data_IF_922060885255
#
_entry.id   IF_922060885255
#
_cell.length_a   1.000
_cell.length_b   1.000
_cell.length_c   1.000
_cell.angle_alpha   90.00
_cell.angle_beta   90.00
_cell.angle_gamma   90.00
#
_symmetry.space_group_name_H-M   'P 1'
#
loop_
_entity.id
_entity.type
_entity.pdbx_description
1 polymer ?
#
# COMPACT_ATOMS: atom_id res chain seq x y z
N UNK A 1 -3.06 -14.46 -21.02
CA UNK A 1 -3.41 -15.68 -20.04
C UNK A 1 -1.64 -15.91 -19.31
N UNK A 2 -2.08 -15.61 -18.33
CA UNK A 2 -0.77 -15.83 -17.35
C UNK A 2 -0.23 -17.52 -16.92
N UNK A 3 1.15 -17.48 -17.39
CA UNK A 3 2.03 -18.78 -17.37
C UNK A 3 2.27 -19.03 -15.58
N UNK A 4 2.60 -20.13 -15.80
CA UNK A 4 2.54 -21.13 -14.34
C UNK A 4 3.52 -20.44 -13.90
N UNK A 5 4.36 -20.18 -14.05
CA UNK A 5 5.74 -19.34 -12.74
C UNK A 5 5.04 -18.28 -12.63
N UNK A 6 3.91 -17.26 -13.24
CA UNK A 6 3.30 -15.87 -12.96
C UNK A 6 2.66 -16.87 -11.74
N UNK A 7 2.00 -17.22 -12.25
CA UNK A 7 0.71 -18.56 -10.98
C UNK A 7 1.38 -18.51 -9.27
N UNK A 8 2.39 -19.35 -9.57
CA UNK A 8 3.12 -19.49 -8.83
C UNK A 8 4.05 -18.52 -7.99
N UNK A 9 4.55 -17.68 -8.48
CA UNK A 9 4.47 -16.16 -7.74
C UNK A 9 3.55 -15.96 -6.84
N UNK A 10 2.59 -15.57 -7.54
CA UNK A 10 1.23 -15.07 -6.91
C UNK A 10 1.05 -15.67 -5.91
N UNK A 11 1.07 -17.09 -5.89
CA UNK A 11 0.27 -17.85 -5.05
C UNK A 11 1.57 -17.78 -3.54
N UNK A 12 2.58 -17.78 -3.84
CA UNK A 12 3.69 -17.79 -3.23
C UNK A 12 4.05 -15.90 -1.80
N UNK A 13 3.45 -15.02 -2.90
CA UNK A 13 3.64 -13.78 -2.62
C UNK A 13 2.79 -13.66 -1.54
N UNK A 14 0.97 -13.73 -1.96
CA UNK A 14 -0.40 -14.45 -1.03
C UNK A 14 0.27 -14.89 0.60
N UNK A 15 1.11 -15.98 0.43
CA UNK A 15 1.15 -16.92 1.46
C UNK A 15 2.50 -16.67 2.19
N UNK A 16 3.25 -15.50 1.77
CA UNK A 16 3.83 -14.79 2.40
C UNK A 16 3.32 -13.73 3.01
N UNK A 17 2.67 -13.39 2.67
CA UNK A 17 1.78 -12.18 3.26
C UNK A 17 1.40 -12.58 4.41
N UNK A 18 0.61 -13.91 3.98
CA UNK A 18 -0.58 -14.23 4.68
C UNK A 18 0.19 -15.02 6.23
N UNK A 19 1.59 -15.38 6.19
CA UNK A 19 2.43 -16.06 7.14
C UNK A 19 3.33 -14.78 7.96
N UNK A 20 3.60 -13.50 7.32
CA UNK A 20 4.31 -12.76 8.02
C UNK A 20 3.61 -11.56 8.95
N UNK A 21 1.70 -11.98 8.06
CA UNK A 21 0.95 -11.23 8.55
C UNK A 21 0.14 -11.63 10.11
N UNK A 22 0.20 -13.04 10.32
CA UNK A 22 -0.29 -13.87 11.38
C UNK A 22 1.24 -13.71 12.51
N UNK A 23 2.48 -14.10 11.77
CA UNK A 23 3.75 -13.48 13.13
C UNK A 23 3.79 -12.78 13.44
N UNK A 24 3.58 -11.33 12.70
CA UNK A 24 3.50 -10.05 13.37
C UNK A 24 2.70 -9.72 14.43
N UNK A 25 0.92 -9.79 13.92
CA UNK A 25 0.36 -10.20 14.89
C UNK A 25 0.53 -10.50 16.24
N UNK A 26 0.72 -12.02 16.17
CA UNK A 26 1.14 -12.50 17.54
C UNK A 26 2.95 -12.01 18.04
N UNK A 27 3.27 -11.34 17.36
CA UNK A 27 4.42 -10.77 18.20
C UNK A 27 3.54 -9.41 18.77
N UNK A 28 2.96 -8.24 18.19
CA UNK A 28 2.40 -7.64 18.83
C UNK A 28 1.49 -7.97 19.97
N UNK A 29 0.36 -8.93 20.19
CA UNK A 29 -0.44 -9.76 20.72
C UNK A 29 0.81 -9.87 22.08
N UNK A 30 2.06 -10.15 21.94
CA UNK A 30 3.22 -10.48 22.86
C UNK A 30 3.64 -9.48 23.63
N UNK A 31 3.44 -8.19 22.80
CA UNK A 31 3.87 -6.94 23.94
C UNK A 31 4.80 -6.07 23.06
N UNK A 32 5.76 -7.16 21.96
CA UNK A 32 6.77 -7.12 21.14
C UNK A 32 6.70 -5.45 20.21
N UNK A 33 5.43 -5.37 19.70
CA UNK A 33 4.97 -4.15 19.27
C UNK A 33 4.29 -3.13 19.53
N UNK A 34 4.61 -2.00 19.58
CA UNK A 34 2.83 -1.03 20.34
C UNK A 34 1.83 -1.04 19.36
N UNK A 35 1.94 -1.44 17.95
CA UNK A 35 0.50 -1.72 16.85
C UNK A 35 0.62 -2.52 16.46
N UNK A 36 -0.58 -3.09 15.57
CA UNK A 36 -0.18 -4.42 14.32
C UNK A 36 -1.94 -3.95 13.99
N UNK A 37 -2.55 -4.17 12.52
CA UNK A 37 -3.33 -4.53 11.99
C UNK A 37 -3.30 -5.62 10.70
N UNK A 38 -3.97 -6.51 11.26
CA UNK A 38 -4.09 -7.15 9.68
C UNK A 38 -4.29 -7.21 8.73
N UNK A 39 -4.04 -7.46 7.66
CA UNK A 39 -4.51 -7.68 6.24
C UNK A 39 -5.24 -8.80 6.10
N UNK A 40 -5.59 -9.90 7.23
CA UNK A 40 -6.15 -10.99 6.11
C UNK A 40 -7.34 -10.97 5.39
N UNK A 41 -7.26 -11.34 4.30
CA UNK A 41 -8.30 -11.34 3.59
C UNK A 41 -8.11 -10.47 2.37
N UNK A 42 -6.98 -9.50 2.52
CA UNK A 42 -6.87 -8.94 1.56
C UNK A 42 -5.42 -8.60 0.40
N UNK A 43 -4.56 -10.26 0.65
CA UNK A 43 -3.77 -10.62 0.23
C UNK A 43 -3.69 -10.78 -1.17
N UNK A 44 -5.09 -11.00 -1.98
CA UNK A 44 -5.35 -11.41 -2.96
C UNK A 44 -5.42 -10.06 -4.62
N UNK A 45 -6.30 -8.87 -3.29
CA UNK A 45 -6.26 -7.78 -3.93
C UNK A 45 -4.58 -6.96 -3.89
N UNK A 46 -3.86 -7.10 -2.57
CA UNK A 46 -2.31 -6.34 -2.78
C UNK A 46 -1.64 -6.75 -3.56
N UNK A 47 -1.54 -8.19 -3.64
CA UNK A 47 -0.67 -9.07 -4.53
C UNK A 47 -1.28 -8.66 -6.64
N UNK A 48 -2.43 -8.70 -6.68
CA UNK A 48 -2.71 -8.66 -7.94
C UNK A 48 -2.45 -7.17 -8.30
N UNK A 49 -2.68 -6.22 -7.34
CA UNK A 49 -2.35 -4.58 -7.74
C UNK A 49 -1.09 -4.56 -8.40
N UNK A 50 -0.59 -4.90 -7.38
CA UNK A 50 1.19 -4.78 -7.58
C UNK A 50 2.10 -5.18 -8.44
N UNK A 51 0.97 -6.60 -9.32
CA UNK A 51 1.35 -6.90 -10.28
C UNK A 51 0.99 -6.57 -11.42
N UNK A 52 -0.10 -5.61 -11.30
CA UNK A 52 -0.70 -5.37 -12.90
C UNK A 52 -0.46 -3.80 -12.64
N UNK A 53 -0.11 -3.19 -12.18
CA UNK A 53 1.12 -1.90 -11.95
C UNK A 53 2.36 -2.05 -12.39
N UNK A 54 2.83 -0.94 -13.14
CA UNK A 54 4.40 -1.22 -13.69
C UNK A 54 5.21 -0.60 -12.13
N UNK A 55 6.39 -0.99 -12.38
CA UNK A 55 7.14 -0.85 -11.34
C UNK A 55 7.71 0.60 -10.68
N UNK A 56 7.56 1.24 -12.00
CA UNK A 56 7.34 3.16 -11.28
C UNK A 56 5.97 3.90 -11.46
N UNK A 57 4.65 2.78 -10.88
CA UNK A 57 3.91 3.30 -10.58
C UNK A 57 3.43 3.76 -8.88
N UNK A 58 3.02 4.84 -9.12
CA UNK A 58 2.92 4.95 -7.02
C UNK A 58 1.57 4.32 -6.49
N UNK A 59 1.80 3.87 -5.33
CA UNK A 59 0.65 3.54 -4.50
C UNK A 59 0.65 3.84 -3.33
N UNK A 60 -0.47 4.45 -3.17
CA UNK A 60 -1.12 5.37 -2.28
C UNK A 60 -2.07 4.07 -1.54
N UNK A 61 -1.04 3.52 -0.63
CA UNK A 61 -1.93 2.56 0.57
C UNK A 61 -2.57 2.62 1.46
N UNK A 62 -3.41 2.37 1.94
CA UNK A 62 -4.14 1.99 3.76
C UNK A 62 -3.10 1.48 4.60
N UNK A 63 -2.81 0.70 5.48
CA UNK A 63 -2.46 -0.34 6.54
C UNK A 63 -2.10 -1.67 5.76
N UNK A 64 -3.68 -1.73 5.38
CA UNK A 64 -3.44 -3.16 5.21
C UNK A 64 -3.08 -3.76 3.40
N UNK A 65 -2.68 -2.63 2.68
CA UNK A 65 -1.93 -3.27 1.34
C UNK A 65 -0.71 -3.49 1.74
N UNK A 66 -0.07 -3.53 2.78
CA UNK A 66 1.15 -4.63 2.72
C UNK A 66 1.80 -5.07 1.98
N UNK A 67 0.98 -6.21 1.40
CA UNK A 67 1.35 -7.01 0.23
C UNK A 67 1.86 -6.82 -0.87
N UNK A 68 1.70 -5.46 -1.11
CA UNK A 68 2.29 -4.64 -2.11
C UNK A 68 3.59 -4.45 -1.98
N UNK A 69 4.47 -4.43 -1.08
CA UNK A 69 5.59 -3.93 -0.80
C UNK A 69 6.17 -5.31 -0.89
N UNK A 70 5.68 -6.99 -0.34
CA UNK A 70 6.38 -8.09 -0.28
C UNK A 70 6.28 -8.10 -1.96
N UNK A 71 5.29 -8.12 -2.89
CA UNK A 71 5.05 -8.25 -4.06
C UNK A 71 6.43 -7.31 -5.19
N UNK A 72 6.32 -6.28 -4.53
CA UNK A 72 8.01 -5.40 -5.06
C UNK A 72 8.75 -5.63 -4.88
N UNK A 73 8.96 -6.63 -4.04
CA UNK A 73 10.27 -7.10 -3.61
C UNK A 73 10.95 -6.25 -2.56
N UNK A 74 10.60 -5.66 -1.32
CA UNK A 74 10.68 -5.34 -0.27
C UNK A 74 10.92 -5.80 1.05
N UNK A 75 12.53 -5.68 1.69
CA UNK A 75 12.85 -6.82 2.10
C UNK A 75 11.78 -7.21 3.16
N UNK A 76 11.70 -8.21 3.75
CA UNK A 76 11.15 -8.39 4.84
C UNK A 76 11.02 -8.32 6.59
N UNK A 77 13.04 -7.94 6.48
CA UNK A 77 13.65 -7.72 7.29
C UNK A 77 13.54 -6.25 7.57
N UNK A 78 13.25 -5.20 6.64
CA UNK A 78 13.14 -3.74 7.28
C UNK A 78 11.67 -3.65 7.26
N UNK A 79 10.84 -4.62 6.83
CA UNK A 79 9.44 -4.41 7.54
C UNK A 79 9.07 -4.49 8.54
N UNK A 80 9.75 -5.48 9.14
CA UNK A 80 9.91 -6.11 10.28
C UNK A 80 10.75 -5.06 11.43
N UNK A 81 11.98 -4.59 10.92
CA UNK A 81 12.33 -3.21 11.26
C UNK A 81 11.22 -2.59 11.85
N UNK A 82 11.27 -1.75 10.94
CA UNK A 82 9.60 -1.10 11.18
C UNK A 82 8.83 -1.07 12.53
N UNK A 83 8.04 -2.06 12.02
CA UNK A 83 7.18 -3.01 13.04
C UNK A 83 7.63 -2.67 14.01
N UNK A 84 8.91 -2.72 14.31
CA UNK A 84 9.72 -2.92 15.92
C UNK A 84 10.12 -1.89 15.94
N UNK A 85 10.00 -0.81 15.73
CA UNK A 85 10.82 0.58 15.36
C UNK A 85 12.59 0.19 16.16
N UNK A 86 13.06 -0.55 15.56
CA UNK A 86 14.03 -0.66 15.84
C UNK A 86 15.35 0.28 15.01
N UNK A 87 16.81 -0.14 15.29
CA UNK A 87 17.68 0.27 15.10
C UNK A 87 17.54 0.61 13.22
N UNK A 88 17.02 -0.48 12.74
CA UNK A 88 17.32 -0.89 11.16
C UNK A 88 16.15 -0.23 10.57
N UNK A 89 15.06 0.26 11.48
CA UNK A 89 14.26 1.23 10.93
C UNK A 89 14.61 2.57 9.53
N UNK A 90 14.32 2.43 8.83
CA UNK A 90 14.04 3.15 7.54
C UNK A 90 13.47 4.92 8.18
N UNK A 91 12.67 4.76 9.07
CA UNK A 91 11.66 6.06 9.26
C UNK A 91 11.95 6.20 10.72
N UNK A 92 12.70 5.80 11.07
CA UNK A 92 13.67 5.96 12.52
C UNK A 92 12.38 6.05 13.74
N UNK A 93 11.84 5.37 13.46
CA UNK A 93 10.64 5.18 15.08
C UNK A 93 9.76 6.46 14.72
N UNK A 94 9.38 7.35 13.67
CA UNK A 94 8.45 8.36 13.07
C UNK A 94 7.26 8.08 13.15
N UNK A 95 6.83 6.67 12.64
CA UNK A 95 5.82 6.32 12.05
C UNK A 95 5.53 4.90 12.47
N UNK A 96 3.64 5.24 13.44
CA UNK A 96 3.43 3.68 14.13
C UNK A 96 3.91 2.21 12.56
N UNK A 97 4.16 1.67 13.58
CA UNK A 97 3.98 0.08 13.33
C UNK A 97 3.38 -0.10 11.85
N UNK A 98 3.64 -0.58 10.89
CA UNK A 98 2.92 -0.92 9.86
C UNK A 98 2.62 0.36 8.54
N UNK A 99 3.08 1.60 9.36
CA UNK A 99 2.85 2.77 8.42
C UNK A 99 3.75 3.14 7.70
N UNK A 100 4.07 1.94 6.56
CA UNK A 100 5.40 2.15 6.16
C UNK A 100 5.16 3.33 4.59
N UNK A 101 6.74 3.59 4.31
CA UNK A 101 7.10 4.64 3.50
C UNK A 101 8.70 3.84 2.50
N UNK A 102 8.07 3.66 1.13
CA UNK A 102 9.17 2.92 0.62
C UNK A 102 9.02 3.72 -0.75
N UNK A 103 9.38 4.97 -1.22
CA UNK A 103 9.57 5.60 -2.52
C UNK A 103 10.24 5.31 -3.38
N UNK A 104 11.33 4.39 -3.46
CA UNK A 104 11.97 3.43 -4.42
C UNK A 104 11.70 2.13 -4.70
N UNK A 105 10.48 1.73 -4.01
CA UNK A 105 9.36 0.47 -4.45
C UNK A 105 8.06 1.32 -4.86
N UNK A 106 7.87 2.39 -5.18
CA UNK A 106 7.05 3.35 -5.79
C UNK A 106 5.50 3.17 -4.65
N UNK A 107 5.84 3.05 -3.31
CA UNK A 107 5.14 3.03 -1.95
C UNK A 107 4.92 4.40 -1.54
N UNK A 108 3.84 5.48 -1.40
CA UNK A 108 3.76 6.22 -0.53
C UNK A 108 3.68 5.86 0.50
N UNK A 109 4.42 7.13 1.41
CA UNK A 109 4.02 7.09 3.24
C UNK A 109 2.44 7.06 3.29
N UNK A 110 2.28 6.17 4.18
CA UNK A 110 1.07 5.44 4.62
C UNK A 110 0.44 6.54 5.96
N UNK A 111 -0.72 7.42 5.64
CA UNK A 111 -1.46 8.27 6.61
C UNK A 111 -2.57 7.34 7.34
N UNK A 112 -2.46 7.73 8.88
CA UNK A 112 -3.59 7.27 9.42
C UNK A 112 -5.09 7.30 9.28
N UNK A 113 -5.40 8.78 8.49
CA UNK A 113 -6.39 9.78 8.57
C UNK A 113 -6.82 8.42 7.37
N UNK A 114 -8.33 8.94 7.66
CA UNK A 114 -9.04 8.09 6.57
C UNK A 114 -8.90 8.87 5.24
N UNK A 115 -9.63 8.04 3.95
CA UNK A 115 -9.22 8.58 2.96
C UNK A 115 -8.41 9.53 2.16
N UNK A 116 -7.44 9.94 2.99
CA UNK A 116 -6.05 10.88 2.99
C UNK A 116 -5.15 10.46 1.59
N UNK A 117 -5.12 9.41 1.57
CA UNK A 117 -4.65 8.82 0.08
C UNK A 117 -5.02 9.02 -0.80
N UNK A 118 -6.63 9.21 -0.74
CA UNK A 118 -7.22 9.42 -2.37
C UNK A 118 -6.79 10.91 -2.80
N UNK A 119 -7.28 12.26 -2.31
CA UNK A 119 -6.45 13.32 -2.96
C UNK A 119 -5.14 13.00 -3.07
N UNK A 120 -3.93 12.34 -2.00
CA UNK A 120 -2.93 12.32 -2.69
C UNK A 120 -2.57 11.90 -3.86
N UNK A 121 -3.28 10.53 -4.04
CA UNK A 121 -3.11 9.82 -5.72
C UNK A 121 -3.53 10.51 -6.51
N UNK A 122 -4.90 11.33 -6.38
CA UNK A 122 -5.36 12.12 -7.65
C UNK A 122 -4.21 13.18 -7.89
N UNK A 123 -3.51 14.14 -6.88
CA UNK A 123 -2.58 14.85 -7.08
C UNK A 123 -1.59 14.31 -7.42
N UNK A 124 -1.12 13.38 -7.71
CA UNK A 124 0.17 12.83 -7.73
C UNK A 124 -0.06 12.61 -9.46
N UNK A 125 -1.29 11.93 -10.03
CA UNK A 125 -1.38 11.62 -11.47
C UNK A 125 -2.30 12.51 -12.03
N UNK A 126 -2.35 13.79 -11.04
CA UNK A 126 -2.27 15.30 -11.96
C UNK A 126 -1.03 15.79 -12.71
N UNK A 127 -0.09 15.38 -11.76
CA UNK A 127 1.05 16.10 -11.79
C UNK A 127 2.21 14.94 -12.89
N UNK A 128 2.19 13.78 -12.61
CA UNK A 128 2.27 13.11 -14.14
C UNK A 128 1.41 13.34 -15.38
N UNK A 129 0.25 13.87 -15.76
CA UNK A 129 -0.29 14.19 -17.00
C UNK A 129 0.29 15.10 -17.41
N UNK A 130 0.48 16.31 -16.04
CA UNK A 130 0.73 17.85 -16.69
C UNK A 130 2.46 17.72 -17.31
N UNK A 131 3.65 16.55 -16.04
CA UNK A 131 4.65 16.33 -17.26
C UNK A 131 4.72 15.59 -18.29
N UNK A 132 3.54 14.98 -18.90
CA UNK A 132 3.27 14.35 -19.82
C UNK A 132 4.18 12.51 -19.89
N UNK A 133 4.44 12.36 -18.52
CA UNK A 133 4.60 11.29 -18.15
C UNK A 133 3.06 9.84 -18.48
N UNK A 134 3.75 8.76 -18.20
CA UNK A 134 2.60 7.85 -18.83
C UNK A 134 2.58 6.92 -17.18
N UNK A 135 2.93 7.01 -16.11
CA UNK A 135 2.52 6.85 -14.57
C UNK A 135 1.62 6.95 -14.23
N UNK A 136 0.81 6.02 -14.23
CA UNK A 136 -0.42 5.99 -12.77
C UNK A 136 -0.27 6.20 -11.31
N UNK A 137 -1.08 6.37 -10.63
CA UNK A 137 -1.36 6.13 -9.06
C UNK A 137 -2.86 5.36 -8.83
N UNK A 138 -2.56 4.59 -7.88
CA UNK A 138 -3.55 3.58 -7.40
C UNK A 138 -3.84 4.21 -5.94
N UNK A 139 -4.72 4.15 -5.44
CA UNK A 139 -4.97 4.70 -4.08
C UNK A 139 -6.30 3.67 -3.54
N UNK A 140 -5.85 3.14 -2.44
CA UNK A 140 -6.81 2.29 -1.88
C UNK A 140 -7.62 3.02 -0.53
N UNK A 141 -8.65 2.19 -0.04
CA UNK A 141 -9.45 3.09 1.31
C UNK A 141 -10.48 1.84 1.58
N UNK A 142 -10.79 1.73 2.89
CA UNK A 142 -11.88 0.98 2.94
C UNK A 142 -12.98 1.18 2.87
N UNK A 143 -13.62 0.58 2.82
CA UNK A 143 -15.57 0.75 2.62
C UNK A 143 -15.60 1.94 3.84
N UNK A 144 -15.80 1.92 5.12
CA UNK A 144 -15.74 3.23 5.84
C UNK A 144 -15.23 4.68 5.54
N UNK A 145 -13.90 4.63 5.10
CA UNK A 145 -13.39 6.23 4.71
C UNK A 145 -14.43 6.31 3.07
N UNK A 146 -15.52 5.83 2.97
CA UNK A 146 -16.42 6.36 1.64
C UNK A 146 -17.26 7.35 2.28
N UNK A 147 -17.55 7.70 3.48
CA UNK A 147 -17.95 8.63 4.20
C UNK A 147 -17.08 10.05 4.56
N UNK A 148 -16.03 9.57 4.29
CA UNK A 148 -14.62 11.03 4.23
C UNK A 148 -14.97 12.08 2.89
N UNK A 149 -15.35 13.37 3.52
CA UNK A 149 -15.01 14.84 2.68
C UNK A 149 -13.99 14.46 1.46
N UNK A 150 -12.73 14.07 1.89
CA UNK A 150 -11.42 13.62 1.07
C UNK A 150 -11.95 12.84 -0.14
N UNK A 151 -13.06 11.41 0.04
CA UNK A 151 -12.99 10.75 -0.53
C UNK A 151 -14.08 11.40 -2.05
N UNK A 152 -15.05 11.71 -1.92
CA UNK A 152 -15.73 12.77 -2.79
C UNK A 152 -14.98 13.87 -3.31
N UNK A 153 -14.02 14.46 -3.15
CA UNK A 153 -12.89 15.88 -3.53
C UNK A 153 -12.17 14.71 -4.30
N UNK A 154 -11.71 13.35 -4.30
CA UNK A 154 -10.97 13.12 -4.69
C UNK A 154 -11.66 12.35 -5.97
N UNK A 155 -12.41 12.13 -6.07
CA UNK A 155 -13.35 11.76 -7.13
C UNK A 155 -14.10 12.93 -8.18
N UNK A 156 -14.14 14.14 -7.54
CA UNK A 156 -14.80 14.74 -8.19
C UNK A 156 -13.24 15.48 -8.85
N UNK A 157 -11.95 15.54 -8.53
CA UNK A 157 -10.87 16.02 -9.05
C UNK A 157 -10.29 15.17 -9.94
N UNK A 158 -10.49 13.74 -9.57
CA UNK A 158 -9.89 12.89 -11.00
C UNK A 158 -10.72 12.89 -11.81
N UNK A 159 -12.13 13.15 -11.96
CA UNK A 159 -12.74 13.30 -13.00
C UNK A 159 -13.06 14.70 -13.74
N UNK A 160 -12.70 16.21 -13.24
CA UNK A 160 -13.27 17.07 -14.06
C UNK A 160 -11.27 17.40 -14.55
N UNK A 161 -10.36 16.81 -13.71
CA UNK A 161 -8.91 16.73 -14.41
C UNK A 161 -8.38 15.58 -15.42
N UNK A 162 -9.17 14.84 -15.46
CA UNK A 162 -9.06 13.10 -15.83
C UNK A 162 -7.77 12.71 -15.68
N UNK A 163 -7.53 12.98 -14.38
CA UNK A 163 -5.78 12.43 -13.70
C UNK A 163 -6.05 10.74 -14.43
N UNK A 164 -4.77 10.40 -14.53
CA UNK A 164 -4.61 8.72 -14.47
C UNK A 164 -4.27 7.60 -13.25
N UNK A 165 -5.46 7.55 -12.59
CA UNK A 165 -5.74 7.64 -11.39
C UNK A 165 -6.65 6.33 -11.12
N UNK A 166 -6.28 5.26 -10.44
CA UNK A 166 -7.30 3.69 -9.89
C UNK A 166 -7.70 4.41 -8.35
N UNK A 167 -8.61 4.13 -8.22
CA UNK A 167 -8.85 4.67 -6.93
C UNK A 167 -10.43 3.05 -6.27
N UNK A 168 -9.25 2.58 -5.63
CA UNK A 168 -10.08 1.03 -5.40
C UNK A 168 -10.61 1.02 -3.35
N UNK A 169 -11.60 0.37 -3.59
CA UNK A 169 -12.10 0.60 -2.13
C UNK A 169 -12.15 -1.03 -1.99
N UNK A 170 -11.55 -1.44 -0.55
CA UNK A 170 -11.74 -2.89 -0.41
C UNK A 170 -12.17 -3.04 1.00
#
# INVERSE_FOLDING_TARGET
KLDADTLRKILRDMVTVRIFDDRMYRAQRQGKTSFYMKCTGEEAVSVAAAMALASDDMCFPSYRQQGILITRGYPLITMMNQIYSNKGDPLQGRQLPIMYSAKDHGFFSISGNLATQYPQAVGWAMASAIKGDSRIAMGWTGEGATAEGDFHSALTFATVYNAPVILAVV
#
